data_IF_384249551689
#
_entry.id   IF_384249551689
#
_cell.length_a   1.000
_cell.length_b   1.000
_cell.length_c   1.000
_cell.angle_alpha   90.00
_cell.angle_beta   90.00
_cell.angle_gamma   90.00
#
_symmetry.space_group_name_H-M   'P 1'
#
loop_
_entity.id
_entity.type
_entity.pdbx_description
1 polymer ?
#
# COMPACT_ATOMS: atom_id res chain seq x y z
N UNK A 1 6.94 -20.59 23.74
CA UNK A 1 6.19 -19.34 22.34
C UNK A 1 5.98 -20.25 20.99
N UNK A 2 4.91 -19.95 20.20
CA UNK A 2 5.04 -21.01 18.97
C UNK A 2 6.05 -20.26 17.92
N UNK A 3 7.12 -20.56 18.08
CA UNK A 3 8.38 -19.71 16.94
C UNK A 3 7.70 -19.62 15.85
N UNK A 4 7.08 -20.50 15.27
CA UNK A 4 5.92 -20.26 13.52
C UNK A 4 5.73 -19.18 13.57
N UNK A 5 4.68 -18.79 14.44
CA UNK A 5 3.60 -17.59 14.93
C UNK A 5 4.49 -16.50 14.72
N UNK A 6 5.65 -15.97 15.33
CA UNK A 6 6.72 -15.07 15.75
C UNK A 6 7.10 -14.75 14.35
N UNK A 7 7.59 -15.95 13.50
CA UNK A 7 8.62 -16.36 12.18
C UNK A 7 7.55 -15.27 11.13
N UNK A 8 5.80 -15.87 10.88
CA UNK A 8 4.88 -15.28 10.33
C UNK A 8 4.64 -14.13 10.77
N UNK A 9 4.72 -13.33 11.91
CA UNK A 9 4.65 -12.32 12.43
C UNK A 9 5.82 -11.15 11.63
N UNK A 10 7.04 -11.52 11.64
CA UNK A 10 8.26 -10.80 11.40
C UNK A 10 7.76 -10.61 9.99
N UNK A 11 7.38 -12.09 9.11
CA UNK A 11 7.07 -11.59 7.62
C UNK A 11 5.90 -10.45 7.61
N UNK A 12 5.04 -10.83 8.00
CA UNK A 12 4.23 -9.56 8.24
C UNK A 12 4.74 -8.04 8.33
N UNK A 13 5.08 -8.18 9.72
CA UNK A 13 5.85 -6.55 9.43
C UNK A 13 6.90 -5.97 8.96
N UNK A 14 7.60 -7.21 7.60
CA UNK A 14 8.46 -7.01 6.51
C UNK A 14 7.67 -6.50 5.76
N UNK A 15 6.43 -6.77 4.96
CA UNK A 15 5.75 -6.80 3.95
C UNK A 15 5.15 -5.63 4.28
N UNK A 16 4.60 -4.89 5.30
CA UNK A 16 4.25 -4.02 6.10
C UNK A 16 4.80 -3.02 6.11
N UNK A 17 6.36 -2.61 6.36
CA UNK A 17 7.47 -2.14 6.17
C UNK A 17 7.90 -1.55 4.99
N UNK A 18 8.12 -2.45 3.86
CA UNK A 18 7.98 -2.55 2.11
C UNK A 18 6.97 -1.78 1.56
N UNK A 19 6.00 -1.98 2.26
CA UNK A 19 5.07 -1.42 1.93
C UNK A 19 4.63 0.31 1.47
N UNK A 20 5.43 0.96 2.26
CA UNK A 20 5.18 2.37 2.04
C UNK A 20 6.21 3.00 1.24
N UNK A 21 7.36 2.50 1.03
CA UNK A 21 8.53 2.84 -0.31
C UNK A 21 7.68 2.20 -1.45
N UNK A 22 7.17 0.89 -1.77
CA UNK A 22 6.65 0.59 -2.66
C UNK A 22 5.31 1.24 -3.30
N UNK A 23 4.34 1.99 -2.27
CA UNK A 23 3.59 2.36 -2.62
C UNK A 23 3.93 3.77 -2.97
N UNK A 24 5.29 4.31 -1.92
CA UNK A 24 5.75 5.66 -2.83
C UNK A 24 6.58 5.71 -4.01
N UNK A 25 6.91 4.77 -4.98
CA UNK A 25 7.29 4.17 -6.56
C UNK A 25 5.95 4.30 -7.13
N UNK A 26 4.36 3.78 -6.92
CA UNK A 26 3.81 3.54 -7.36
C UNK A 26 2.91 5.05 -7.14
N UNK A 27 3.54 5.74 -7.22
CA UNK A 27 2.81 7.41 -7.01
C UNK A 27 3.04 8.47 -8.67
N UNK A 28 2.41 8.94 -8.95
CA UNK A 28 2.69 9.69 -10.03
C UNK A 28 4.25 10.54 -9.65
N UNK A 29 5.32 11.20 -10.55
CA UNK A 29 6.50 11.75 -10.14
C UNK A 29 5.88 13.13 -10.92
N UNK A 30 5.19 13.27 -11.73
CA UNK A 30 4.23 14.55 -11.86
C UNK A 30 2.88 15.06 -12.07
N UNK A 31 2.10 14.04 -11.31
CA UNK A 31 1.14 14.05 -10.83
C UNK A 31 0.01 13.78 -11.61
N UNK A 32 0.54 12.87 -12.74
CA UNK A 32 -0.28 12.38 -13.98
C UNK A 32 -1.24 11.51 -14.44
N UNK A 33 -1.42 10.82 -12.80
CA UNK A 33 -2.34 10.17 -12.26
C UNK A 33 -2.60 10.67 -10.55
N UNK A 34 -3.92 10.25 -10.54
CA UNK A 34 -5.10 10.32 -9.20
C UNK A 34 -4.20 9.21 -8.12
N UNK A 35 -4.02 9.16 -6.68
CA UNK A 35 -4.00 8.08 -5.77
C UNK A 35 -4.90 7.29 -5.80
N UNK A 36 -5.67 7.22 -6.46
CA UNK A 36 -6.50 6.18 -6.69
C UNK A 36 -6.40 5.36 -7.78
N UNK A 37 -5.56 5.23 -8.52
CA UNK A 37 -5.00 4.36 -9.62
C UNK A 37 -4.04 3.17 -8.96
N UNK A 38 -3.26 3.75 -8.31
CA UNK A 38 -2.72 3.01 -7.23
C UNK A 38 -3.44 1.50 -6.84
N UNK A 39 -4.71 2.57 -5.71
CA UNK A 39 -5.13 2.05 -5.04
C UNK A 39 -5.94 1.46 -5.36
N UNK A 40 -6.47 0.81 -6.85
CA UNK A 40 -7.21 -0.21 -7.34
C UNK A 40 -6.36 -1.20 -7.98
N UNK A 41 -5.47 -1.31 -7.90
CA UNK A 41 -4.49 -2.37 -8.40
C UNK A 41 -3.82 -2.87 -6.78
N UNK A 42 -3.92 -2.39 -5.88
CA UNK A 42 -3.86 -2.93 -4.44
C UNK A 42 -5.31 -3.53 -4.01
N UNK A 43 -6.20 -3.33 -4.36
CA UNK A 43 -7.94 -3.74 -4.44
C UNK A 43 -7.42 -4.99 -5.37
N UNK A 44 -6.95 -4.94 -6.25
CA UNK A 44 -7.20 -6.58 -7.08
C UNK A 44 -6.07 -7.64 -6.71
N UNK A 45 -5.37 -6.54 -6.23
CA UNK A 45 -4.05 -7.62 -5.43
C UNK A 45 -4.83 -8.06 -4.19
N UNK A 46 -5.56 -7.64 -3.64
CA UNK A 46 -6.28 -8.19 -2.12
C UNK A 46 -7.22 -9.29 -2.60
N UNK A 47 -8.15 -9.09 -3.51
CA UNK A 47 -8.78 -9.94 -4.10
C UNK A 47 -8.40 -11.09 -4.48
N UNK A 48 -7.19 -11.31 -5.22
CA UNK A 48 -6.67 -12.34 -5.66
C UNK A 48 -6.22 -13.07 -5.11
N UNK A 49 -5.13 -12.51 -4.05
CA UNK A 49 -4.36 -13.04 -2.45
C UNK A 49 -5.84 -13.95 -1.92
N UNK A 50 -6.60 -12.85 -1.21
CA UNK A 50 -7.43 -13.30 -0.36
C UNK A 50 -8.60 -14.52 -0.92
N UNK A 51 -8.95 -14.00 -2.44
CA UNK A 51 -9.71 -15.45 -2.42
C UNK A 51 -9.35 -16.68 -2.91
N UNK A 52 -8.07 -16.33 -3.98
CA UNK A 52 -7.62 -17.50 -4.77
C UNK A 52 -6.26 -18.10 -3.13
N UNK A 53 -5.64 -17.28 -2.51
CA UNK A 53 -4.69 -17.99 -1.36
C UNK A 53 -5.09 -18.16 -0.43
N UNK A 54 -6.66 -18.10 -0.20
CA UNK A 54 -7.87 -18.59 0.99
C UNK A 54 -8.42 -19.82 0.77
N UNK A 55 -9.00 -20.26 -0.76
CA UNK A 55 -9.41 -21.27 -1.09
C UNK A 55 -8.05 -22.21 -1.55
N UNK A 56 -6.97 -22.34 -1.91
CA UNK A 56 -6.10 -22.99 -1.56
C UNK A 56 -5.23 -23.22 -0.32
N UNK A 57 -5.46 -22.44 0.50
CA UNK A 57 -5.10 -23.08 1.93
C UNK A 57 -6.06 -23.80 2.73
N UNK A 58 -7.37 -23.32 2.57
CA UNK A 58 -8.88 -24.39 2.81
C UNK A 58 -8.59 -26.22 1.87
N UNK A 59 -8.25 -25.90 0.84
CA UNK A 59 -8.46 -27.42 -0.12
C UNK A 59 -7.45 -27.76 0.50
N UNK A 60 -5.91 -27.12 0.77
CA UNK A 60 -5.29 -27.98 0.40
C UNK A 60 -4.07 -28.44 1.84
N UNK A 61 -4.46 -27.35 2.83
CA UNK A 61 -3.50 -27.21 4.02
C UNK A 61 -4.71 -27.73 5.46
N UNK A 62 -5.53 -26.91 5.27
CA UNK A 62 -6.68 -27.22 6.49
C UNK A 62 -7.77 -28.30 6.23
N UNK A 63 -7.45 -28.79 4.92
CA UNK A 63 -8.68 -29.90 4.48
C UNK A 63 -9.72 -29.41 4.66
N UNK A 64 -10.64 -28.26 4.31
CA UNK A 64 -11.91 -27.86 5.29
C UNK A 64 -12.84 -27.54 3.74
N UNK A 65 -14.25 -27.11 3.78
CA UNK A 65 -15.53 -27.34 2.79
C UNK A 65 -15.88 -25.88 2.72
N UNK A 66 -16.53 -25.63 1.74
CA UNK A 66 -16.56 -24.37 0.75
C UNK A 66 -18.47 -24.25 1.76
N UNK A 67 -18.81 -24.90 3.01
CA UNK A 67 -19.87 -24.94 3.58
C UNK A 67 -20.08 -23.82 4.55
N UNK A 68 -21.24 -22.84 4.63
CA UNK A 68 -20.44 -21.33 4.87
C UNK A 68 -22.01 -21.66 6.15
N UNK A 69 -22.90 -22.39 6.02
CA UNK A 69 -24.33 -22.60 6.79
C UNK A 69 -24.19 -23.85 8.20
N UNK A 70 -25.50 -23.00 8.73
CA UNK A 70 -25.19 -23.45 10.41
C UNK A 70 -24.34 -22.97 11.02
N UNK A 71 -23.57 -23.86 11.59
CA UNK A 71 -22.19 -23.32 12.40
C UNK A 71 -21.10 -22.64 12.16
N UNK A 72 -21.37 -22.52 10.39
CA UNK A 72 -19.93 -21.78 9.87
C UNK A 72 -20.33 -20.59 9.36
N UNK A 73 -21.98 -20.00 9.67
CA UNK A 73 -21.84 -18.46 9.61
C UNK A 73 -21.03 -17.43 10.14
N UNK A 74 -20.37 -17.96 11.68
CA UNK A 74 -20.04 -17.00 12.02
C UNK A 74 -18.62 -16.42 11.20
N UNK A 75 -17.97 -17.53 10.56
CA UNK A 75 -16.84 -17.66 9.52
C UNK A 75 -17.00 -16.47 8.62
N UNK A 76 -18.51 -16.63 8.00
CA UNK A 76 -18.79 -15.60 6.86
C UNK A 76 -19.12 -14.53 7.50
N UNK A 77 -19.69 -13.87 8.38
CA UNK A 77 -19.89 -12.71 9.06
C UNK A 77 -19.02 -11.99 9.80
N UNK A 78 -18.12 -12.83 10.65
CA UNK A 78 -17.15 -12.14 11.14
C UNK A 78 -15.73 -11.90 10.41
N UNK A 79 -15.70 -12.68 9.30
CA UNK A 79 -14.67 -12.61 8.33
C UNK A 79 -15.01 -11.51 7.54
N UNK A 80 -16.29 -11.45 6.68
CA UNK A 80 -16.59 -10.54 6.05
C UNK A 80 -16.94 -9.13 7.14
N UNK A 81 -16.80 -8.83 8.05
CA UNK A 81 -16.74 -7.74 8.99
C UNK A 81 -15.50 -7.30 9.13
N UNK A 82 -14.42 -8.06 9.67
CA UNK A 82 -13.53 -8.00 9.68
C UNK A 82 -12.83 -7.36 7.80
N UNK A 83 -12.78 -8.10 7.08
CA UNK A 83 -12.07 -7.21 5.73
C UNK A 83 -12.61 -5.97 5.53
N UNK A 84 -14.08 -5.87 5.89
CA UNK A 84 -14.95 -4.72 5.65
C UNK A 84 -13.68 -3.32 6.40
N UNK A 85 -13.42 -3.82 7.93
CA UNK A 85 -12.83 -3.18 8.67
C UNK A 85 -11.35 -2.99 7.77
N UNK A 86 -10.75 -3.62 7.37
CA UNK A 86 -9.27 -3.89 6.82
C UNK A 86 -9.57 -2.65 5.57
N UNK A 87 -10.70 -2.86 4.71
CA UNK A 87 -10.38 -2.08 3.76
C UNK A 87 -10.85 -0.94 3.60
N UNK A 88 -11.30 -0.63 4.80
CA UNK A 88 -11.94 1.15 5.19
C UNK A 88 -10.48 1.27 6.20
N UNK A 89 -9.78 0.86 6.32
CA UNK A 89 -8.52 0.83 7.05
C UNK A 89 -7.09 1.55 5.94
N UNK A 90 -7.59 0.66 5.08
CA UNK A 90 -6.16 1.05 3.64
C UNK A 90 -7.32 2.58 2.92
N UNK A 91 -8.59 2.42 2.96
CA UNK A 91 -8.84 3.47 1.89
C UNK A 91 -9.04 4.79 3.12
N UNK A 92 -8.64 4.32 4.14
CA UNK A 92 -8.19 6.25 5.42
C UNK A 92 -6.59 6.66 5.17
N UNK A 93 -6.11 5.08 4.92
CA UNK A 93 -4.31 5.12 5.04
C UNK A 93 -4.26 6.08 3.57
N UNK A 94 -4.76 5.64 2.18
CA UNK A 94 -4.76 6.30 1.00
C UNK A 94 -5.15 7.66 1.48
N UNK A 95 -6.43 7.73 1.70
CA UNK A 95 -6.38 9.54 1.72
C UNK A 95 -5.82 10.16 2.98
N UNK A 96 -4.93 9.78 3.79
CA UNK A 96 -4.15 10.14 5.08
C UNK A 96 -2.67 10.42 3.94
N UNK A 97 -2.35 9.97 3.11
CA UNK A 97 -1.03 9.48 2.34
C UNK A 97 -0.91 10.64 1.44
N UNK A 98 -1.82 10.69 0.92
CA UNK A 98 -2.03 11.30 -0.50
C UNK A 98 -3.14 12.50 -0.48
N UNK A 99 -4.21 12.53 0.78
CA UNK A 99 -4.98 13.95 -0.04
C UNK A 99 -4.75 14.98 0.95
N UNK A 100 -3.90 14.21 2.57
CA UNK A 100 -3.61 15.09 3.43
C UNK A 100 -2.19 15.49 3.39
N UNK A 101 -1.62 14.92 1.98
CA UNK A 101 -0.25 14.61 2.09
C UNK A 101 0.72 14.41 2.97
N UNK A 102 0.17 13.45 3.89
CA UNK A 102 1.28 12.59 4.57
C UNK A 102 1.97 11.64 4.64
N UNK A 103 3.17 12.04 4.89
CA UNK A 103 4.26 11.04 4.88
C UNK A 103 4.23 9.90 6.22
N UNK A 104 4.75 8.18 4.81
CA UNK A 104 4.95 7.51 5.45
C UNK A 104 5.52 6.94 6.74
N UNK A 105 6.73 7.95 7.22
CA UNK A 105 7.27 8.25 8.03
C UNK A 105 6.64 8.49 9.51
N UNK A 106 5.80 8.88 9.30
CA UNK A 106 4.60 8.96 10.62
C UNK A 106 3.46 8.62 10.59
N UNK A 107 2.65 8.49 9.36
CA UNK A 107 1.60 7.82 9.29
C UNK A 107 1.99 6.34 9.44
N UNK A 108 2.32 5.63 9.28
CA UNK A 108 2.62 4.19 9.44
C UNK A 108 3.19 3.93 10.83
N UNK A 109 3.68 4.50 11.88
CA UNK A 109 3.93 4.29 13.38
C UNK A 109 2.48 4.31 13.89
N UNK A 110 1.79 5.79 13.73
CA UNK A 110 0.42 6.05 14.13
C UNK A 110 -0.25 4.80 13.43
N UNK A 111 -0.48 4.45 12.69
CA UNK A 111 -1.49 3.01 12.16
C UNK A 111 -1.28 2.28 13.06
N UNK A 112 0.00 1.42 13.26
CA UNK A 112 0.67 0.37 13.01
C UNK A 112 -0.09 0.26 14.48
N UNK A 113 1.29 1.44 15.61
CA UNK A 113 0.85 1.45 16.74
C UNK A 113 -0.57 1.43 17.67
N UNK A 114 -0.94 2.70 16.72
CA UNK A 114 -2.86 3.26 17.45
C UNK A 114 -3.42 1.31 17.34
N UNK A 115 -3.70 1.06 16.23
CA UNK A 115 -4.15 -0.26 16.25
C UNK A 115 -3.70 -1.24 17.60
N UNK A 116 -2.51 -1.76 17.51
CA UNK A 116 -2.27 -2.69 18.81
C UNK A 116 -3.23 -1.66 20.22
N UNK A 117 -3.15 -0.34 20.42
CA UNK A 117 -3.50 0.28 21.49
C UNK A 117 -5.05 0.39 21.25
N UNK A 118 -5.41 0.29 19.97
CA UNK A 118 -7.22 0.11 20.20
C UNK A 118 -7.24 -1.28 20.02
N UNK A 119 -6.53 -2.48 20.11
CA UNK A 119 -6.79 -3.93 20.23
C UNK A 119 -7.01 -4.35 21.85
N UNK A 120 -5.61 -3.61 22.43
CA UNK A 120 -5.62 -3.06 23.72
C UNK A 120 -6.67 -3.41 24.42
N UNK A 121 -7.39 -2.12 24.56
CA UNK A 121 -8.52 -1.26 24.44
C UNK A 121 -9.80 -2.32 24.44
N UNK A 122 -10.31 -2.41 23.63
CA UNK A 122 -11.19 -3.41 23.48
C UNK A 122 -11.06 -4.93 23.94
N UNK A 123 -9.61 -5.72 23.93
CA UNK A 123 -9.82 -6.61 24.88
C UNK A 123 -9.89 -6.55 26.61
N UNK A 124 -9.68 -5.21 27.00
CA UNK A 124 -10.12 -4.73 28.09
C UNK A 124 -11.47 -4.85 28.72
N UNK A 125 -12.08 -3.58 27.39
CA UNK A 125 -13.68 -3.79 27.57
C UNK A 125 -14.52 -5.01 27.71
N UNK A 126 -13.54 -6.01 26.51
CA UNK A 126 -14.21 -7.35 26.25
C UNK A 126 -13.80 -8.24 27.51
N UNK A 127 -13.48 -7.99 28.91
CA UNK A 127 -12.73 -8.98 29.56
C UNK A 127 -12.94 -8.21 30.90
N UNK A 128 -13.84 -7.28 31.34
CA UNK A 128 -14.11 -6.32 32.45
C UNK A 128 -14.79 -7.11 33.63
N UNK A 129 -13.86 -7.66 33.94
CA UNK A 129 -13.96 -8.57 34.96
C UNK A 129 -12.87 -9.71 35.57
N UNK A 130 -12.01 -9.66 34.89
CA UNK A 130 -10.71 -10.18 34.86
C UNK A 130 -9.53 -9.07 35.62
N UNK A 131 -8.14 -9.54 36.59
CA UNK A 131 -7.45 -8.77 36.99
C UNK A 131 -6.64 -8.04 35.97
N UNK A 132 -6.80 -6.72 35.52
CA UNK A 132 -5.93 -6.79 34.36
C UNK A 132 -4.90 -5.83 34.93
N UNK A 133 -3.45 -6.18 33.70
CA UNK A 133 -2.11 -6.24 34.97
C UNK A 133 -1.86 -5.05 34.25
N UNK A 134 -1.16 -3.93 35.33
CA UNK A 134 -1.16 -2.83 35.32
C UNK A 134 -0.06 -2.24 34.25
N UNK A 135 1.09 -3.35 34.11
CA UNK A 135 1.81 -3.55 32.33
C UNK A 135 0.99 -3.19 31.66
N UNK A 136 0.36 -3.52 31.26
CA UNK A 136 -1.07 -2.91 29.83
C UNK A 136 -0.60 -1.72 29.35
N UNK A 137 -1.07 -0.68 30.16
CA UNK A 137 -1.33 0.79 30.54
C UNK A 137 0.49 1.15 30.09
N UNK A 138 1.33 0.82 31.12
CA UNK A 138 2.74 0.71 30.55
C UNK A 138 3.02 0.88 29.09
N UNK A 139 2.80 -0.45 28.35
CA UNK A 139 3.18 -0.83 27.19
C UNK A 139 2.33 -0.20 26.21
N UNK A 140 1.07 0.33 26.44
CA UNK A 140 0.07 1.29 25.38
C UNK A 140 1.53 2.84 25.75
N UNK A 141 2.06 3.26 26.63
CA UNK A 141 2.78 4.19 26.81
C UNK A 141 4.14 3.95 25.84
N UNK A 142 4.46 3.11 26.27
CA UNK A 142 5.50 2.70 25.11
C UNK A 142 5.43 2.98 23.83
N UNK A 143 4.80 2.40 23.40
CA UNK A 143 4.21 2.51 21.87
C UNK A 143 3.96 3.93 21.96
N UNK A 144 3.00 4.38 21.95
CA UNK A 144 3.08 5.99 22.20
C UNK A 144 4.27 6.82 21.99
N UNK A 145 5.47 6.62 23.05
CA UNK A 145 6.09 7.12 22.86
C UNK A 145 7.10 6.68 21.82
N UNK A 146 7.48 5.52 21.15
CA UNK A 146 7.70 4.57 20.14
C UNK A 146 7.43 5.30 18.69
N UNK A 147 6.11 5.20 18.80
CA UNK A 147 5.29 6.51 17.75
C UNK A 147 5.70 7.88 17.59
N UNK A 148 5.92 8.63 18.81
CA UNK A 148 6.60 9.92 18.69
C UNK A 148 8.10 9.51 18.11
N UNK A 149 8.79 8.81 18.45
CA UNK A 149 10.80 8.90 18.44
C UNK A 149 10.43 8.79 16.98
N UNK A 150 9.51 7.86 16.47
CA UNK A 150 9.88 7.06 15.20
C UNK A 150 9.39 7.97 13.81
N UNK A 151 8.84 8.84 14.19
CA UNK A 151 7.57 9.86 13.39
C UNK A 151 8.91 11.05 13.49
N UNK A 152 9.12 11.32 14.48
CA UNK A 152 10.71 12.72 14.65
C UNK A 152 11.91 12.32 14.14
N UNK A 153 12.42 11.05 14.34
CA UNK A 153 13.65 11.01 14.13
C UNK A 153 14.32 10.08 12.70
N UNK A 154 12.92 9.57 12.14
CA UNK A 154 13.31 8.61 10.78
C UNK A 154 13.68 9.73 9.82
N UNK A 155 14.78 9.43 9.08
CA UNK A 155 15.62 10.44 7.98
C UNK A 155 14.69 10.33 6.94
N UNK A 156 14.50 11.34 6.41
CA UNK A 156 13.66 11.67 5.17
C UNK A 156 14.47 11.45 4.14
N UNK A 157 14.16 10.65 3.20
CA UNK A 157 14.95 10.94 1.74
C UNK A 157 14.40 11.74 1.12
N UNK A 158 15.45 12.57 0.50
CA UNK A 158 15.16 13.76 0.05
C UNK A 158 14.36 13.63 -0.87
N UNK A 159 12.92 14.74 -1.56
CA UNK A 159 12.37 14.24 -2.29
C UNK A 159 12.99 14.01 -3.62
N UNK A 160 12.46 13.48 -4.53
CA UNK A 160 13.44 13.35 -5.87
C UNK A 160 12.89 14.57 -6.84
N UNK A 161 14.18 15.35 -6.44
CA UNK A 161 14.25 16.52 -7.70
C UNK A 161 13.31 16.65 -8.84
N UNK A 162 12.55 17.38 -8.49
CA UNK A 162 11.31 17.46 -9.92
C UNK A 162 12.97 17.66 -10.64
N UNK A 163 12.89 16.65 -11.62
CA UNK A 163 13.72 16.74 -12.93
C UNK A 163 12.90 17.58 -14.01
N UNK A 164 13.80 19.24 -14.01
CA UNK A 164 13.21 20.40 -14.38
C UNK A 164 12.97 19.88 -15.83
N UNK A 165 11.71 20.33 -16.60
CA UNK A 165 11.91 20.26 -18.32
C UNK A 165 13.38 19.95 -19.10
N UNK A 166 13.03 18.72 -19.76
CA UNK A 166 13.87 19.23 -20.99
C UNK A 166 12.76 19.43 -21.64
N UNK A 167 12.14 20.45 -22.02
CA UNK A 167 11.34 21.01 -23.30
C UNK A 167 12.85 21.04 -24.77
N UNK A 168 12.63 19.12 -25.08
CA UNK A 168 13.13 19.24 -26.58
C UNK A 168 12.07 19.04 -27.42
N UNK A 169 11.05 20.11 -28.26
CA UNK A 169 9.82 19.43 -29.11
C UNK A 169 10.71 19.01 -30.07
N UNK A 170 10.66 16.98 -30.28
CA UNK A 170 10.44 16.67 -31.56
C UNK A 170 9.32 16.95 -32.09
N UNK A 171 9.16 17.67 -32.80
CA UNK A 171 8.15 18.06 -33.84
C UNK A 171 7.91 19.52 -34.61
N UNK A 172 9.05 19.31 -35.59
CA UNK A 172 8.95 20.02 -37.15
C UNK A 172 10.57 19.57 -38.17
N UNK A 173 10.22 18.46 -38.78
CA UNK A 173 10.81 17.96 -39.61
C UNK A 173 9.56 17.66 -40.78
N UNK A 174 9.41 18.65 -41.92
CA UNK A 174 8.52 18.40 -43.10
C UNK A 174 9.63 17.04 -43.55
N UNK A 175 8.54 16.30 -44.38
CA UNK A 175 8.48 15.21 -44.78
C UNK A 175 9.99 15.58 -46.59
N UNK A 176 10.74 14.89 -46.62
CA UNK A 176 11.30 15.35 -47.63
C UNK A 176 11.12 13.96 -48.51
N UNK A 177 10.96 14.51 -49.42
CA UNK A 177 10.73 13.89 -50.90
C UNK A 177 11.55 13.81 -51.96
N UNK A 178 11.94 12.60 -52.36
CA UNK A 178 13.92 13.51 -53.24
C UNK A 178 13.31 13.24 -54.58
N UNK A 179 13.79 14.61 -55.06
CA UNK A 179 13.69 14.82 -56.68
C UNK A 179 14.79 13.97 -57.40
N UNK A 180 15.17 13.27 -58.07
CA UNK A 180 15.76 12.31 -58.67
C UNK A 180 15.40 12.79 -60.27
N UNK A 181 16.16 13.71 -61.27
CA UNK A 181 15.68 14.18 -61.91
C UNK A 181 17.34 14.70 -62.25
N UNK A 182 18.33 14.32 -63.56
CA UNK A 182 20.02 14.47 -64.14
C UNK A 182 20.08 15.79 -64.21
N UNK A 183 21.46 15.96 -64.32
CA UNK A 183 21.95 17.51 -65.05
C UNK A 183 22.88 16.26 -66.21
N UNK A 184 22.05 16.87 -67.41
CA UNK A 184 22.88 16.67 -68.71
C UNK A 184 22.48 17.90 -70.02
N UNK A 185 23.63 18.49 -70.47
CA UNK A 185 24.07 18.90 -71.56
C UNK A 185 23.38 20.02 -72.40
N UNK A 186 23.70 21.47 -72.34
CA UNK A 186 23.76 22.37 -73.44
C UNK A 186 22.49 23.58 -74.04
N UNK A 187 22.78 24.12 -74.46
CA UNK A 187 22.15 25.75 -74.84
C UNK A 187 21.84 26.24 -76.36
N UNK A 188 20.67 26.88 -75.88
CA UNK A 188 19.57 27.50 -77.87
C UNK A 188 18.72 28.72 -76.98
N UNK A 189 19.27 29.84 -77.23
CA UNK A 189 19.06 30.43 -78.50
C UNK A 189 17.60 31.77 -78.52
N UNK A 190 18.20 32.74 -79.28
CA UNK A 190 16.75 34.21 -79.37
C UNK A 190 16.27 34.59 -77.72
#
# INVERSE_FOLDING_TARGET
MKWFAVFCALMVALCWGLYGPTLTNARSPLREWGPFKPYLFIGVAYLVIAIVGGALMMRFVFNDNFDYTGKYVPAMKWGFLAGCLGALGALGLTFALTKAGGKPSYVMPIVFGGAVTVNAIAAYFSHAGHHVNPLMWVGMGLVAVGICLTAYHTPHGAPAKPQAAATENVADTPAVQPDAATPDAAPEES
#
